data_IF_409754246693
#
_entry.id   IF_409754246693
#
_cell.length_a   1.000
_cell.length_b   1.000
_cell.length_c   1.000
_cell.angle_alpha   90.00
_cell.angle_beta   90.00
_cell.angle_gamma   90.00
#
_symmetry.space_group_name_H-M   'P 1'
#
loop_
_entity.id
_entity.type
_entity.pdbx_description
1 polymer ?
#
# COMPACT_ATOMS: atom_id res chain seq x y z
N UNK A 1 5.33 2.76 16.58
CA UNK A 1 4.01 2.11 16.68
C UNK A 1 3.39 2.31 15.45
N UNK A 2 2.51 1.22 15.80
CA UNK A 2 1.34 1.29 13.97
C UNK A 2 0.96 2.14 13.50
N UNK A 3 0.28 3.20 14.08
CA UNK A 3 -0.43 4.52 13.59
C UNK A 3 0.63 5.58 13.06
N UNK A 4 2.26 5.46 13.53
CA UNK A 4 2.89 6.30 13.00
C UNK A 4 3.32 5.78 11.12
N UNK A 5 3.28 4.81 11.13
CA UNK A 5 3.55 3.96 9.63
C UNK A 5 2.11 4.53 8.72
N UNK A 6 0.81 4.36 9.52
CA UNK A 6 -0.43 4.35 8.59
C UNK A 6 -0.80 5.48 8.06
N UNK A 7 0.15 6.86 9.10
CA UNK A 7 -0.18 8.19 8.41
C UNK A 7 0.80 8.32 7.98
N UNK A 8 1.95 7.56 7.20
CA UNK A 8 2.97 7.95 5.97
C UNK A 8 2.47 8.08 4.67
N UNK A 9 3.04 9.11 4.00
CA UNK A 9 2.13 9.10 2.45
C UNK A 9 2.95 8.37 1.59
N UNK A 10 2.73 6.88 1.52
CA UNK A 10 2.76 6.12 0.77
C UNK A 10 2.40 6.25 -0.75
N UNK A 11 2.79 5.92 -2.17
CA UNK A 11 2.49 6.13 -3.04
C UNK A 11 1.60 4.87 -3.52
N UNK A 12 -0.17 5.41 -3.74
CA UNK A 12 -1.13 4.82 -3.98
C UNK A 12 -0.90 4.33 -5.35
N UNK A 13 -1.08 3.15 -5.72
CA UNK A 13 -1.75 2.45 -7.18
C UNK A 13 -2.79 1.75 -7.05
N UNK A 14 -3.46 1.37 -8.32
CA UNK A 14 -5.10 1.21 -8.18
C UNK A 14 -5.23 0.24 -10.00
N UNK A 15 -4.84 -0.39 -10.16
CA UNK A 15 -5.23 -1.20 -11.60
C UNK A 15 -6.30 -1.94 -11.62
N UNK A 16 -6.73 -1.50 -12.79
CA UNK A 16 -7.80 -2.59 -13.15
C UNK A 16 -7.54 -3.60 -13.63
N UNK A 17 -8.27 -4.76 -13.12
CA UNK A 17 -8.09 -6.37 -13.27
C UNK A 17 -8.94 -6.66 -14.64
N UNK A 18 -8.82 -7.64 -15.71
CA UNK A 18 -10.02 -8.57 -16.24
C UNK A 18 -10.31 -10.04 -15.52
N UNK A 19 -11.25 -10.39 -15.29
CA UNK A 19 -11.48 -11.60 -14.78
C UNK A 19 -11.73 -12.69 -15.55
N UNK A 20 -12.27 -13.84 -15.57
CA UNK A 20 -12.29 -15.02 -16.65
C UNK A 20 -13.50 -14.54 -17.42
N UNK A 21 -14.50 -13.91 -16.22
CA UNK A 21 -15.67 -13.98 -16.95
C UNK A 21 -16.36 -13.00 -17.87
N UNK A 22 -15.02 -11.78 -17.43
CA UNK A 22 -15.16 -10.59 -18.29
C UNK A 22 -15.69 -9.53 -17.56
N UNK A 23 -15.91 -9.78 -16.18
CA UNK A 23 -15.70 -8.34 -15.03
C UNK A 23 -14.88 -7.84 -14.55
N UNK A 24 -14.85 -6.67 -14.36
CA UNK A 24 -13.06 -5.66 -13.90
C UNK A 24 -13.08 -5.77 -12.25
N UNK A 25 -12.30 -5.89 -11.76
CA UNK A 25 -11.87 -5.81 -10.47
C UNK A 25 -10.62 -5.38 -10.31
N UNK A 26 -10.28 -4.84 -8.96
CA UNK A 26 -8.99 -3.92 -8.96
C UNK A 26 -8.35 -4.49 -7.72
N UNK A 27 -6.71 -3.81 -8.12
CA UNK A 27 -5.90 -4.27 -7.15
C UNK A 27 -5.38 -3.02 -6.61
N UNK A 28 -5.29 -2.75 -5.24
CA UNK A 28 -4.72 -1.42 -4.58
C UNK A 28 -3.81 -2.08 -4.18
N UNK A 29 -2.45 -1.42 -3.77
CA UNK A 29 -1.12 -1.51 -3.61
C UNK A 29 -0.65 0.21 -3.45
N UNK A 30 0.92 0.06 -2.42
CA UNK A 30 1.64 1.17 -2.54
C UNK A 30 3.20 0.78 -2.94
N UNK A 31 3.58 1.64 -3.78
CA UNK A 31 4.97 1.41 -4.53
C UNK A 31 5.83 0.81 -3.56
N UNK A 32 6.04 1.38 -2.36
CA UNK A 32 7.22 1.08 -1.32
C UNK A 32 6.75 0.06 -0.54
N UNK A 33 5.84 -0.70 -0.74
CA UNK A 33 5.44 -1.92 0.07
C UNK A 33 5.35 -3.05 -0.55
N UNK A 34 6.32 -3.96 -1.40
CA UNK A 34 6.00 -4.63 -1.65
C UNK A 34 5.45 -6.17 -1.61
N UNK A 35 4.55 -6.99 -2.44
CA UNK A 35 3.89 -7.84 -1.61
C UNK A 35 2.76 -7.19 -0.94
N UNK A 36 2.25 -6.30 -0.61
CA UNK A 36 1.36 -5.91 0.13
C UNK A 36 0.05 -5.50 -0.97
N UNK A 37 -1.19 -6.28 -0.73
CA UNK A 37 -2.04 -5.64 -1.67
C UNK A 37 -3.34 -5.91 -1.23
N UNK A 38 -4.48 -5.03 -1.50
CA UNK A 38 -5.92 -5.13 -1.53
C UNK A 38 -6.56 -4.99 -2.58
N UNK A 39 -7.52 -5.96 -2.42
CA UNK A 39 -8.43 -6.55 -3.79
C UNK A 39 -9.73 -6.13 -3.76
N UNK A 40 -10.44 -5.97 -4.27
CA UNK A 40 -12.04 -5.57 -4.28
C UNK A 40 -12.80 -6.07 -5.38
N UNK A 41 -13.82 -5.48 -5.83
CA UNK A 41 -14.90 -5.61 -7.40
C UNK A 41 -14.97 -4.03 -7.55
N UNK A 42 -15.04 -3.42 -6.45
CA UNK A 42 -14.78 -1.59 -6.81
C UNK A 42 -13.56 -0.99 -6.22
N UNK A 43 -12.99 0.02 -6.51
CA UNK A 43 -11.44 0.67 -6.19
C UNK A 43 -11.90 1.05 -4.34
N UNK A 44 -13.01 1.17 -3.71
CA UNK A 44 -13.47 1.64 -2.83
C UNK A 44 -13.17 0.06 -1.91
N UNK A 45 -13.69 -0.89 -2.66
CA UNK A 45 -13.54 -2.22 -2.17
C UNK A 45 -12.20 -2.80 -2.06
N UNK A 46 -11.53 -2.54 -2.80
CA UNK A 46 -9.79 -2.47 -2.96
C UNK A 46 -9.29 -2.10 -2.06
N UNK A 47 -9.56 -0.50 -1.52
CA UNK A 47 -8.77 0.61 -1.07
C UNK A 47 -9.08 0.00 0.84
N UNK A 48 -10.56 -0.65 1.12
CA UNK A 48 -10.42 -1.12 2.12
C UNK A 48 -10.00 -1.97 2.30
N UNK A 49 -9.50 -2.95 2.04
CA UNK A 49 -8.68 -4.09 1.65
C UNK A 49 -7.48 -4.11 1.70
N UNK A 50 -7.03 -3.45 1.14
CA UNK A 50 -5.90 -2.98 1.27
C UNK A 50 -5.35 -2.23 2.42
N UNK A 51 -6.28 -1.55 3.30
CA UNK A 51 -5.61 -0.92 4.61
C UNK A 51 -6.01 -1.38 5.65
N UNK A 52 -6.72 -2.42 5.52
CA UNK A 52 -6.85 -3.29 6.72
C UNK A 52 -5.23 -4.74 6.94
N UNK A 53 -5.07 -4.63 5.16
CA UNK A 53 -4.09 -5.36 5.55
C UNK A 53 -2.67 -4.98 5.86
N UNK A 54 -2.64 -3.49 5.23
CA UNK A 54 -1.38 -2.63 5.36
C UNK A 54 -1.30 -2.74 7.34
N UNK A 55 -2.41 -2.64 7.73
CA UNK A 55 -2.40 -2.55 9.43
C UNK A 55 -1.70 -3.50 10.03
N UNK A 56 -2.39 -4.70 9.43
CA UNK A 56 -1.81 -6.07 10.11
C UNK A 56 0.08 -6.57 9.67
N UNK A 57 -0.26 -6.08 8.49
CA UNK A 57 1.71 -5.93 7.72
C UNK A 57 2.16 -5.71 8.80
N UNK A 58 2.26 -4.16 9.25
CA UNK A 58 2.57 -3.05 10.01
C UNK A 58 2.37 -4.09 11.67
N UNK A 59 1.81 -4.59 12.05
CA UNK A 59 1.74 -5.07 13.27
C UNK A 59 2.73 -6.52 13.38
N UNK A 60 2.83 -6.97 12.47
CA UNK A 60 3.69 -8.74 12.49
C UNK A 60 5.33 -7.96 12.12
N UNK A 61 5.28 -6.65 11.49
CA UNK A 61 6.70 -6.26 10.71
C UNK A 61 7.41 -5.53 12.27
N UNK A 62 6.73 -5.21 13.14
CA UNK A 62 6.98 -3.99 14.36
C UNK A 62 6.80 -5.42 15.04
N UNK A 63 6.34 -6.45 15.19
CA UNK A 63 6.30 -7.92 16.16
C UNK A 63 8.08 -8.47 16.14
N UNK A 64 8.16 -8.64 15.11
CA UNK A 64 9.58 -9.29 14.49
C UNK A 64 10.96 -8.66 14.21
N UNK A 65 10.77 -7.54 14.26
CA UNK A 65 11.95 -6.19 14.08
C UNK A 65 12.57 -6.11 12.49
N UNK A 66 11.48 -6.50 11.48
CA UNK A 66 11.66 -6.30 10.21
C UNK A 66 11.43 -4.53 9.72
N UNK A 67 12.76 -4.55 8.94
CA UNK A 67 12.60 -3.08 8.53
C UNK A 67 11.29 -2.75 7.89
N UNK A 68 10.50 -1.76 7.72
CA UNK A 68 9.48 -1.15 7.22
C UNK A 68 9.87 -0.46 6.13
N UNK A 69 9.87 0.10 4.75
CA UNK A 69 10.28 1.00 4.24
C UNK A 69 9.57 1.76 4.25
N UNK A 70 9.82 3.25 4.42
CA UNK A 70 9.43 4.77 4.45
C UNK A 70 9.20 5.39 2.94
N UNK A 71 8.09 5.66 2.21
CA UNK A 71 8.14 7.28 1.54
C UNK A 71 9.07 8.04 1.58
N UNK A 72 9.79 8.40 0.46
CA UNK A 72 10.38 9.37 0.24
C UNK A 72 10.18 10.66 0.82
N UNK A 73 10.89 11.87 1.63
CA UNK A 73 9.71 12.81 1.82
C UNK A 73 9.78 13.82 0.90
N UNK A 74 9.66 14.72 1.13
CA UNK A 74 9.47 16.19 -0.32
C UNK A 74 10.73 16.56 -0.10
N UNK A 75 11.29 16.87 1.41
CA UNK A 75 13.04 17.51 0.95
C UNK A 75 13.75 16.46 0.29
N UNK A 76 13.85 15.22 0.61
CA UNK A 76 14.38 13.70 0.03
C UNK A 76 14.38 13.88 -1.59
N UNK A 77 12.78 14.10 -1.72
CA UNK A 77 12.32 14.55 -3.75
C UNK A 77 13.30 15.45 -4.13
N UNK A 78 13.49 16.61 -3.47
CA UNK A 78 14.10 17.65 -3.82
C UNK A 78 15.54 17.81 -4.04
N UNK A 79 15.96 17.26 -2.88
CA UNK A 79 17.67 16.73 -2.93
C UNK A 79 18.20 15.92 -3.82
N UNK A 80 17.30 15.10 -4.69
CA UNK A 80 17.36 14.27 -6.04
C UNK A 80 17.23 14.81 -7.21
N UNK A 81 16.35 16.01 -7.40
CA UNK A 81 15.96 16.90 -8.24
C UNK A 81 16.69 17.80 -8.77
N UNK A 82 17.87 17.74 -9.19
CA UNK A 82 18.92 18.55 -10.22
C UNK A 82 18.66 18.87 -11.53
#
# INVERSE_FOLDING_TARGET
PVSYYMDLNYTLIIDPKLDFDGSVYYIAYYKELEGLEGVGSTKELALKDLKQVKKDWFRLSLKIGAVIPEPQTKEELNEHSD
#
